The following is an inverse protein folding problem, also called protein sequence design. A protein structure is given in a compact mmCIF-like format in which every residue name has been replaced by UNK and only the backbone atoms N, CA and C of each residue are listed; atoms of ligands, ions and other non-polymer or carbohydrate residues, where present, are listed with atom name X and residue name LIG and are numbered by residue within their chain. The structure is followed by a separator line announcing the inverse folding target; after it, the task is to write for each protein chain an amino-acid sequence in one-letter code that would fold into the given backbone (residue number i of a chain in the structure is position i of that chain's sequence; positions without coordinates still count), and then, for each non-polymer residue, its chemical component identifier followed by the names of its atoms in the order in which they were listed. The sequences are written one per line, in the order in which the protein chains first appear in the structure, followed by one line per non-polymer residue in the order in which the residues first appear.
data_IF_458781418008
#
_entry.id   IF_458781418008
#
_cell.length_a   1.000
_cell.length_b   1.000
_cell.length_c   1.000
_cell.angle_alpha   90.00
_cell.angle_beta   90.00
_cell.angle_gamma   90.00
#
_symmetry.space_group_name_H-M   'P 1'
#
loop_
_entity.id
_entity.type
_entity.pdbx_description
1 polymer ?
#
# COMPACT_ATOMS: atom_id res chain seq x y z
N UNK A 1 -4.26 9.18 -8.27
CA UNK A 1 -3.74 7.92 -7.61
C UNK A 1 -3.93 6.88 -8.59
N UNK A 2 -3.10 6.39 -9.25
CA UNK A 2 -3.07 4.76 -10.09
C UNK A 2 -3.81 3.89 -9.18
N UNK A 3 -4.55 3.58 -9.82
CA UNK A 3 -5.36 2.22 -9.25
C UNK A 3 -4.75 0.76 -9.75
N UNK A 4 -4.67 -0.35 -9.02
CA UNK A 4 -4.58 -1.51 -9.48
C UNK A 4 -5.39 -2.10 -10.51
N UNK A 5 -5.05 -2.94 -11.98
CA UNK A 5 -5.93 -3.19 -12.97
C UNK A 5 -7.01 -2.16 -13.24
N UNK A 6 -7.28 -1.02 -13.55
CA UNK A 6 -7.59 0.18 -14.02
C UNK A 6 -7.03 0.80 -15.04
N UNK A 7 -7.24 0.82 -16.63
CA UNK A 7 -6.46 1.61 -17.46
C UNK A 7 -6.85 2.66 -17.57
N UNK A 8 -5.81 3.60 -17.46
CA UNK A 8 -5.48 4.82 -17.24
C UNK A 8 -5.45 5.31 -18.79
N UNK A 9 -6.51 6.45 -19.08
CA UNK A 9 -6.58 7.17 -20.15
C UNK A 9 -5.54 8.18 -20.27
N UNK A 10 -4.21 8.21 -21.20
CA UNK A 10 -3.35 9.25 -21.36
C UNK A 10 -3.97 9.99 -22.46
N UNK A 11 -3.72 11.52 -22.47
CA UNK A 11 -4.04 12.35 -23.77
C UNK A 11 -3.34 12.19 -24.48
N UNK A 12 -3.79 12.02 -26.19
CA UNK A 12 -3.15 11.96 -27.21
C UNK A 12 -1.85 12.84 -27.83
N UNK A 13 -1.42 13.85 -26.56
CA UNK A 13 -0.62 14.61 -27.19
C UNK A 13 0.58 14.81 -26.96
N UNK A 14 1.24 13.96 -28.10
CA UNK A 14 2.57 13.58 -28.25
C UNK A 14 4.06 14.44 -27.37
N UNK A 15 3.57 15.87 -27.29
CA UNK A 15 4.54 16.96 -26.99
C UNK A 15 4.69 17.07 -25.50
N UNK A 16 3.76 16.25 -24.65
CA UNK A 16 3.62 16.34 -23.19
C UNK A 16 3.44 15.50 -22.41
N UNK A 17 4.80 15.05 -21.21
CA UNK A 17 5.03 13.88 -20.35
C UNK A 17 4.40 14.07 -19.52
N UNK A 18 3.64 12.66 -19.08
CA UNK A 18 3.03 12.48 -18.40
C UNK A 18 3.38 11.51 -17.10
N UNK A 19 2.92 11.96 -15.89
CA UNK A 19 3.34 11.45 -14.63
C UNK A 19 2.64 11.04 -13.59
N UNK A 20 2.77 9.97 -13.03
CA UNK A 20 2.05 9.26 -12.20
C UNK A 20 2.99 8.65 -11.12
N UNK A 21 2.30 8.62 -10.23
CA UNK A 21 2.89 8.31 -8.65
C UNK A 21 2.18 6.31 -8.14
N UNK A 22 3.15 6.02 -8.26
CA UNK A 22 3.01 4.36 -7.75
C UNK A 22 3.63 4.21 -6.48
N UNK A 23 3.34 3.45 -5.62
CA UNK A 23 3.80 3.19 -4.18
C UNK A 23 3.11 1.57 -4.38
N UNK A 24 3.84 0.72 -3.93
CA UNK A 24 3.81 -0.65 -4.15
C UNK A 24 3.45 -1.09 -2.48
N UNK A 25 2.10 -1.96 -2.65
CA UNK A 25 1.35 -1.95 -1.07
C UNK A 25 0.26 -1.13 -0.96
N UNK A 26 0.62 0.57 -1.51
CA UNK A 26 -0.17 1.58 -1.25
C UNK A 26 -1.80 1.43 -1.31
N UNK A 27 -2.60 0.63 -2.44
CA UNK A 27 -4.09 -0.04 -2.63
C UNK A 27 -3.83 -1.55 -2.37
N UNK A 28 -3.14 -2.22 -1.64
CA UNK A 28 -3.55 -3.81 -1.44
C UNK A 28 -4.23 -3.66 -0.09
N UNK A 29 -4.95 -4.73 -0.07
CA UNK A 29 -5.28 -5.16 1.73
C UNK A 29 -4.21 -5.24 2.44
N UNK A 30 -4.62 -4.33 3.53
CA UNK A 30 -3.90 -4.54 4.46
C UNK A 30 -3.62 -5.84 5.14
N UNK A 31 -2.70 -5.93 5.13
CA UNK A 31 -2.03 -7.33 5.75
C UNK A 31 -2.50 -7.05 7.59
N UNK A 32 -2.27 -8.08 8.41
CA UNK A 32 -2.66 -7.99 9.82
C UNK A 32 -2.04 -9.16 10.26
N UNK A 33 -1.39 -9.14 11.72
CA UNK A 33 -1.11 -10.35 12.42
C UNK A 33 -1.85 -9.73 13.91
N UNK A 34 -2.34 -10.60 13.91
CA UNK A 34 -3.12 -11.16 15.35
C UNK A 34 -2.00 -11.83 16.52
N UNK A 35 -1.99 -10.39 17.52
CA UNK A 35 -0.77 -10.52 18.47
C UNK A 35 -1.54 -10.79 19.61
N UNK A 36 -2.76 -10.65 20.11
CA UNK A 36 -3.36 -11.36 21.55
C UNK A 36 -4.66 -11.63 21.30
N UNK A 37 -4.97 -12.41 21.42
CA UNK A 37 -6.77 -12.78 21.55
C UNK A 37 -7.50 -12.20 22.99
N UNK A 38 -8.83 -12.48 23.02
CA UNK A 38 -9.76 -11.41 24.01
C UNK A 38 -8.88 -10.61 24.82
N UNK A 39 -8.60 -9.42 24.68
CA UNK A 39 -8.09 -8.59 24.91
C UNK A 39 -7.99 -7.44 23.93
N UNK A 40 -8.00 -6.26 24.85
CA UNK A 40 -7.42 -4.83 24.22
C UNK A 40 -6.09 -4.31 25.19
N UNK A 41 -5.11 -3.34 24.92
CA UNK A 41 -4.36 -3.42 25.49
C UNK A 41 -4.72 -1.75 26.28
N UNK A 42 -4.14 -1.69 27.11
CA UNK A 42 -4.50 -0.50 28.22
C UNK A 42 -3.93 0.85 27.89
N UNK A 43 -3.89 0.36 26.32
CA UNK A 43 -3.33 2.03 25.94
C UNK A 43 -4.68 3.07 25.30
N UNK A 44 -4.31 4.18 24.81
CA UNK A 44 -4.82 5.18 24.32
C UNK A 44 -5.91 4.60 22.77
N UNK A 45 -7.04 4.81 22.58
CA UNK A 45 -7.88 3.89 21.31
C UNK A 45 -8.17 5.49 20.68
N UNK A 46 -8.48 4.97 18.98
CA UNK A 46 -9.13 5.72 18.64
C UNK A 46 -10.41 5.09 17.22
N UNK A 47 -11.63 5.28 17.93
CA UNK A 47 -12.84 4.64 16.46
C UNK A 47 -12.34 4.90 15.03
N UNK A 48 -12.63 3.90 14.28
CA UNK A 48 -12.34 3.76 13.55
C UNK A 48 -13.66 3.60 12.15
N UNK A 49 -14.48 3.16 13.31
CA UNK A 49 -16.53 2.50 12.57
C UNK A 49 -16.16 1.12 12.82
N UNK A 50 -17.69 1.11 12.11
CA UNK A 50 -17.78 -0.45 12.15
C UNK A 50 -17.65 -1.28 10.96
N UNK A 51 -16.78 -2.13 10.78
CA UNK A 51 -16.48 -3.18 9.27
C UNK A 51 -17.08 -4.61 9.62
N UNK A 52 -17.44 -5.16 8.84
CA UNK A 52 -17.63 -6.68 8.67
C UNK A 52 -16.39 -7.25 8.78
N UNK A 53 -15.00 -6.98 8.60
CA UNK A 53 -14.33 -7.98 8.47
C UNK A 53 -13.09 -7.41 8.94
N UNK A 54 -12.21 -8.19 9.53
CA UNK A 54 -10.52 -7.51 9.93
C UNK A 54 -9.97 -6.84 8.71
N UNK A 55 -10.19 -7.48 7.65
CA UNK A 55 -9.28 -6.89 7.10
C UNK A 55 -9.69 -5.17 6.83
N UNK A 56 -11.13 -4.96 7.01
CA UNK A 56 -11.31 -3.40 7.07
C UNK A 56 -10.62 -2.76 7.39
N UNK A 57 -11.17 -3.07 8.81
CA UNK A 57 -10.30 -2.57 9.94
C UNK A 57 -9.16 -2.11 9.83
N UNK A 58 -8.32 -3.05 9.72
CA UNK A 58 -6.56 -2.84 9.23
C UNK A 58 -6.59 -2.21 7.82
N UNK A 59 -7.36 -1.76 7.00
CA UNK A 59 -7.14 -0.99 6.13
C UNK A 59 -7.46 0.65 6.64
N UNK A 60 -8.36 0.43 7.41
CA UNK A 60 -9.17 1.75 8.22
C UNK A 60 -7.88 2.19 8.68
N UNK A 61 -7.16 2.00 9.72
CA UNK A 61 -6.25 1.78 10.36
C UNK A 61 -5.21 2.41 9.67
N UNK A 62 -4.48 1.46 8.65
CA UNK A 62 -3.35 2.13 7.67
C UNK A 62 -3.76 3.09 7.14
N UNK A 63 -5.04 3.94 6.84
CA UNK A 63 -5.14 5.10 6.20
C UNK A 63 -4.67 6.16 7.12
N UNK A 64 -4.53 5.74 8.60
CA UNK A 64 -4.38 6.61 9.67
C UNK A 64 -2.98 7.19 10.04
N UNK A 65 -2.03 7.97 9.53
CA UNK A 65 -0.38 8.39 9.88
C UNK A 65 0.14 7.85 11.01
N UNK A 66 -0.52 7.59 12.23
CA UNK A 66 -0.24 6.88 13.26
C UNK A 66 -0.49 6.12 14.20
N UNK A 67 -1.15 5.14 12.94
CA UNK A 67 -1.92 3.67 13.48
C UNK A 67 -0.98 2.65 12.96
N UNK A 68 -0.54 1.90 13.90
CA UNK A 68 0.49 0.59 14.01
C UNK A 68 -0.25 -0.65 14.93
N UNK A 69 -1.30 -0.17 15.68
CA UNK A 69 -2.15 -1.34 16.25
C UNK A 69 -3.41 -1.05 16.30
N UNK A 70 -3.85 -1.89 16.40
CA UNK A 70 -5.46 -1.72 16.09
C UNK A 70 -6.10 -3.14 16.83
N UNK A 71 -7.42 -3.06 17.36
CA UNK A 71 -8.61 -3.88 18.35
C UNK A 71 -9.60 -4.16 17.02
N UNK A 72 -10.24 -5.25 16.79
CA UNK A 72 -11.48 -5.58 16.11
C UNK A 72 -12.28 -6.77 17.18
N UNK A 73 -13.25 -6.19 17.21
CA UNK A 73 -14.60 -6.44 18.16
C UNK A 73 -14.90 -8.11 17.72
N UNK A 74 -15.49 -8.79 19.00
CA UNK A 74 -15.76 -9.98 18.65
C UNK A 74 -17.63 -10.00 19.95
N UNK A 75 -18.45 -10.71 19.72
CA UNK A 75 -19.85 -11.10 20.60
C UNK A 75 -20.42 -9.93 20.35
N UNK A 76 -20.61 -9.62 21.64
CA UNK A 76 -21.41 -8.04 21.47
C UNK A 76 -20.68 -7.23 21.25
N UNK A 77 -19.60 -6.87 20.86
CA UNK A 77 -18.78 -5.61 20.54
C UNK A 77 -18.57 -5.67 18.66
N UNK A 78 -18.85 -7.31 18.26
CA UNK A 78 -18.40 -7.44 16.98
C UNK A 78 -18.42 -6.35 15.93
N UNK A 79 -18.03 -6.76 15.07
CA UNK A 79 -17.62 -5.44 13.92
C UNK A 79 -17.23 -3.81 14.32
N UNK A 80 -16.77 -3.60 15.85
CA UNK A 80 -15.85 -2.59 16.30
C UNK A 80 -14.51 -2.81 16.18
N UNK A 81 -14.28 -1.30 15.18
CA UNK A 81 -12.86 -1.35 15.25
C UNK A 81 -12.12 0.43 15.88
N UNK A 82 -11.02 -0.19 16.52
CA UNK A 82 -10.42 1.06 17.13
C UNK A 82 -8.76 0.84 16.92
N UNK A 83 -8.19 1.84 16.53
CA UNK A 83 -7.02 2.19 16.55
C UNK A 83 -6.21 1.80 18.16
N UNK A 84 -5.36 1.41 17.80
CA UNK A 84 -4.25 1.15 19.08
C UNK A 84 -2.99 2.32 19.44
N UNK A 85 -2.47 2.97 20.31
CA UNK A 85 -1.86 3.72 20.13
C UNK A 85 -0.75 3.09 21.80
N UNK A 86 -0.28 1.93 21.59
CA UNK A 86 0.80 1.54 21.85
C UNK A 86 2.20 2.15 21.50
N UNK A 87 3.39 1.62 22.24
CA UNK A 87 4.27 2.21 21.58
C UNK A 87 5.19 0.20 21.49
N UNK A 88 4.36 -0.88 21.84
CA UNK A 88 5.04 -2.19 21.45
C UNK A 88 4.39 -3.22 21.21
N UNK A 89 4.25 -3.86 20.13
CA UNK A 89 2.99 -5.20 20.01
C UNK A 89 2.64 -5.82 21.06
N UNK A 90 3.96 -6.21 22.43
CA UNK A 90 3.62 -6.73 23.68
C UNK A 90 3.21 -5.65 25.00
N UNK A 91 2.39 -4.51 24.30
CA UNK A 91 1.39 -3.84 25.18
C UNK A 91 2.00 -3.63 26.96
N UNK A 92 2.96 -2.98 26.64
CA UNK A 92 3.82 -2.34 28.09
C UNK A 92 2.43 -1.67 28.77
N UNK A 93 1.87 -0.96 28.11
CA UNK A 93 0.87 -0.55 29.22
C UNK A 93 0.05 -1.46 29.84
N UNK A 94 0.12 -2.82 29.61
CA UNK A 94 -0.44 -3.81 30.18
C UNK A 94 -2.11 -4.58 29.61
N UNK A 95 -2.55 -5.50 29.63
CA UNK A 95 -3.65 -6.10 28.65
C UNK A 95 -4.78 -5.92 29.77
N UNK A 96 -6.10 -5.74 28.75
CA UNK A 96 -7.52 -5.71 29.73
C UNK A 96 -8.13 -7.26 29.27
N UNK A 97 -9.12 -7.93 29.68
CA UNK A 97 -9.49 -9.18 29.18
C UNK A 97 -10.64 -8.21 28.85
N UNK A 98 -11.18 -8.29 27.38
CA UNK A 98 -12.42 -7.91 26.77
C UNK A 98 -12.83 -8.66 25.12
N UNK A 99 -13.69 -8.43 24.81
CA UNK A 99 -14.18 -9.12 23.96
C UNK A 99 -13.65 -8.27 22.35
N UNK A 100 -12.16 -8.32 22.17
CA UNK A 100 -11.51 -7.85 21.20
C UNK A 100 -10.26 -8.81 20.96
N UNK A 101 -9.73 -8.63 19.51
CA UNK A 101 -8.61 -9.06 19.45
C UNK A 101 -7.89 -8.04 18.83
N UNK A 102 -6.57 -8.12 19.35
CA UNK A 102 -5.32 -7.18 19.53
C UNK A 102 -4.28 -7.65 17.69
N UNK A 103 -4.05 -6.49 17.29
CA UNK A 103 -3.52 -6.97 15.97
C UNK A 103 -2.46 -5.81 15.60
N UNK A 104 -1.62 -6.16 14.66
CA UNK A 104 -0.52 -5.18 14.30
C UNK A 104 -0.60 -4.89 12.92
N UNK A 105 -1.20 -4.17 12.29
CA UNK A 105 -1.19 -3.68 11.00
C UNK A 105 -0.10 -3.71 10.46
N UNK A 106 -0.03 -5.32 9.37
CA UNK A 106 1.48 -5.41 8.48
C UNK A 106 0.77 -4.50 7.37
N UNK A 107 1.96 -4.50 6.74
CA UNK A 107 2.01 -4.54 5.27
C UNK A 107 1.45 -6.19 5.09
N UNK A 108 0.52 -6.92 4.32
CA UNK A 108 1.20 -8.06 3.58
C UNK A 108 1.67 -7.80 2.45
N UNK A 109 3.13 -7.36 2.54
CA UNK A 109 4.47 -7.17 1.29
C UNK A 109 5.02 -8.53 1.60
N UNK A 110 3.82 -9.67 1.78
CA UNK A 110 4.60 -11.18 1.82
C UNK A 110 3.86 -11.53 0.25
N UNK A 111 4.08 -10.94 -0.35
CA UNK A 111 4.28 -11.60 -2.16
C UNK A 111 4.21 -10.74 -3.11
N UNK A 112 4.34 -9.99 -3.00
CA UNK A 112 5.17 -8.51 -4.27
C UNK A 112 6.48 -8.02 -4.42
N UNK A 113 6.94 -9.19 -4.88
CA UNK A 113 8.83 -9.21 -5.08
C UNK A 113 9.03 -8.83 -6.34
N UNK A 114 8.18 -8.11 -6.93
CA UNK A 114 7.83 -7.58 -8.02
C UNK A 114 6.30 -6.95 -8.70
N UNK A 115 6.32 -5.73 -9.64
CA UNK A 115 5.47 -5.55 -9.95
C UNK A 115 5.89 -4.91 -12.02
N UNK A 116 4.55 -5.57 -12.70
CA UNK A 116 5.27 -5.37 -14.24
C UNK A 116 3.71 -3.89 -14.48
N UNK A 117 4.71 -2.84 -15.19
CA UNK A 117 4.06 -1.87 -15.59
C UNK A 117 3.56 -1.87 -17.17
N UNK A 118 2.18 -1.90 -17.52
CA UNK A 118 1.88 -1.95 -19.05
C UNK A 118 1.48 -0.95 -19.30
N UNK A 119 1.83 -0.65 -20.82
CA UNK A 119 1.10 0.31 -21.79
C UNK A 119 0.93 0.17 -23.12
N UNK A 120 -0.28 0.20 -23.41
CA UNK A 120 -0.85 -0.36 -24.75
C UNK A 120 -0.79 0.90 -25.78
N UNK A 121 -0.39 0.45 -26.91
CA UNK A 121 -0.36 1.64 -27.97
C UNK A 121 -1.71 1.27 -28.78
N UNK A 122 -2.66 2.34 -27.94
CA UNK A 122 -3.88 2.50 -29.11
C UNK A 122 -3.62 3.59 -30.28
N UNK A 123 -2.31 4.31 -29.79
CA UNK A 123 -1.99 5.51 -31.00
C UNK A 123 -0.40 5.61 -30.44
N UNK A 124 0.33 5.67 -31.87
CA UNK A 124 1.69 6.41 -31.39
C UNK A 124 2.77 5.23 -30.99
N UNK A 125 3.58 5.38 -30.23
CA UNK A 125 5.14 4.17 -29.68
C UNK A 125 5.17 5.16 -28.29
N UNK A 126 4.01 4.75 -27.18
CA UNK A 126 4.51 5.08 -25.84
C UNK A 126 5.77 3.85 -25.36
N UNK A 127 6.97 4.79 -24.52
CA UNK A 127 8.21 4.60 -23.69
C UNK A 127 7.48 4.28 -22.76
N UNK A 128 7.97 3.95 -21.38
CA UNK A 128 7.73 4.09 -20.17
C UNK A 128 9.02 4.06 -19.77
N UNK A 129 9.25 5.35 -18.84
CA UNK A 129 10.18 5.67 -17.49
C UNK A 129 9.81 5.79 -16.35
N UNK A 130 10.85 5.10 -15.85
CA UNK A 130 10.73 5.02 -14.05
C UNK A 130 12.01 5.11 -13.12
N UNK A 131 11.10 5.82 -12.09
CA UNK A 131 12.57 6.46 -10.64
C UNK A 131 11.92 6.05 -9.49
N UNK A 132 12.46 5.75 -8.32
CA UNK A 132 12.47 5.59 -7.20
C UNK A 132 12.83 6.37 -6.51
N UNK A 133 13.86 7.55 -6.59
CA UNK A 133 14.41 8.71 -5.41
C UNK A 133 13.76 9.79 -5.93
N UNK A 134 12.45 9.96 -5.94
CA UNK A 134 11.69 10.97 -6.14
C UNK A 134 11.55 11.85 -6.82
N UNK A 135 12.75 11.81 -8.29
CA UNK A 135 13.14 12.78 -8.93
C UNK A 135 11.76 12.04 -10.25
N UNK A 136 11.48 13.28 -11.30
CA UNK A 136 10.73 13.07 -12.33
C UNK A 136 11.78 12.03 -13.28
N UNK A 137 11.18 10.59 -13.82
CA UNK A 137 11.98 10.39 -14.71
C UNK A 137 12.38 11.37 -15.90
N UNK A 138 13.03 11.10 -17.24
CA UNK A 138 12.75 11.55 -18.48
C UNK A 138 13.77 10.70 -19.21
N UNK A 139 13.43 11.05 -20.90
CA UNK A 139 14.41 9.71 -21.66
C UNK A 139 15.71 10.02 -21.29
N UNK A 140 16.48 10.80 -20.55
CA UNK A 140 17.93 10.56 -20.27
C UNK A 140 18.23 9.81 -18.84
N UNK A 141 17.31 10.73 -17.62
CA UNK A 141 17.10 10.05 -16.71
C UNK A 141 16.25 9.08 -15.86
N UNK A 142 16.54 8.30 -15.81
CA UNK A 142 15.97 6.82 -15.40
C UNK A 142 16.52 6.05 -14.44
N UNK A 143 15.94 5.28 -13.41
CA UNK A 143 16.40 3.77 -13.28
C UNK A 143 15.47 2.96 -14.13
N UNK A 144 14.83 2.61 -14.87
CA UNK A 144 14.23 1.53 -15.48
C UNK A 144 13.59 2.14 -16.79
N UNK A 145 13.54 1.28 -17.59
CA UNK A 145 12.76 2.02 -18.95
C UNK A 145 12.35 0.70 -19.81
N UNK A 146 11.27 1.07 -21.03
CA UNK A 146 10.93 -0.11 -21.52
C UNK A 146 10.47 0.91 -22.66
N UNK A 147 11.04 0.86 -24.04
CA UNK A 147 11.10 1.69 -25.57
C UNK A 147 10.92 0.59 -26.36
N UNK A 148 9.83 -0.18 -26.62
CA UNK A 148 9.28 -0.98 -27.83
C UNK A 148 8.65 -0.58 -28.43
N UNK A 149 9.03 -0.39 -29.72
CA UNK A 149 7.98 -0.09 -30.41
C UNK A 149 6.79 -0.75 -30.53
N UNK A 150 5.38 0.23 -30.27
CA UNK A 150 4.34 -0.33 -29.89
C UNK A 150 4.10 -0.28 -28.11
N UNK A 151 3.25 -1.67 -28.24
CA UNK A 151 2.84 -2.26 -26.64
C UNK A 151 4.00 -2.30 -26.11
N UNK A 152 4.34 -1.41 -24.85
CA UNK A 152 5.54 -1.64 -24.15
C UNK A 152 4.69 -2.20 -22.45
N UNK A 153 6.09 -3.20 -22.19
CA UNK A 153 5.56 -3.60 -20.48
C UNK A 153 7.24 -3.94 -19.92
N UNK A 154 7.27 -3.33 -18.27
CA UNK A 154 8.18 -3.20 -17.40
C UNK A 154 8.33 -3.53 -16.14
N UNK A 155 8.86 -4.65 -16.02
CA UNK A 155 9.06 -5.47 -14.33
C UNK A 155 9.79 -4.94 -13.66
N UNK A 156 9.37 -4.84 -12.55
CA UNK A 156 10.93 -4.23 -12.00
C UNK A 156 10.13 -5.29 -10.83
N UNK A 157 11.59 -5.03 -9.95
CA UNK A 157 11.13 -6.49 -8.72
C UNK A 157 12.89 -6.28 -7.68
N UNK A 158 12.34 -6.69 -7.06
CA UNK A 158 13.22 -6.77 -5.14
C UNK A 158 14.82 -6.81 -5.16
N UNK A 159 15.38 -7.24 -6.78
CA UNK A 159 16.65 -7.85 -6.27
C UNK A 159 17.15 -6.62 -7.42
N UNK A 160 16.59 -5.66 -7.52
CA UNK A 160 17.03 -4.44 -8.49
C UNK A 160 17.73 -3.52 -7.18
N UNK A 161 18.58 -3.08 -6.99
CA UNK A 161 19.34 -1.92 -6.33
C UNK A 161 18.63 -0.59 -6.19
N UNK A 162 17.65 -0.34 -7.05
CA UNK A 162 17.31 0.55 -7.29
C UNK A 162 15.54 0.51 -6.33
N UNK A 163 15.06 -0.80 -6.24
CA UNK A 163 13.81 -0.59 -5.48
C UNK A 163 13.53 -0.77 -4.45
N UNK A 164 12.60 0.47 -4.51
CA UNK A 164 12.26 0.79 -3.32
C UNK A 164 11.28 0.44 -1.72
N UNK A 165 10.68 -0.75 -2.11
CA UNK A 165 10.41 -1.72 -1.49
C UNK A 165 8.85 -1.02 -0.25
N UNK A 166 8.05 -0.16 -0.94
CA UNK A 166 7.37 0.43 -0.31
C UNK A 166 7.39 2.01 -0.07
N UNK A 167 8.61 2.36 -1.10
CA UNK A 167 8.90 3.83 -1.51
C UNK A 167 7.94 4.29 -2.68
N UNK A 168 7.72 5.59 -3.24
CA UNK A 168 7.18 5.98 -4.28
C UNK A 168 8.36 5.12 -6.13
N UNK A 169 7.25 4.71 -6.72
CA UNK A 169 8.05 4.84 -8.05
C UNK A 169 7.35 6.17 -9.11
N UNK A 170 8.11 6.75 -9.65
CA UNK A 170 7.69 8.03 -9.91
C UNK A 170 7.71 7.40 -11.84
N UNK A 171 6.57 7.31 -12.53
CA UNK A 171 6.54 6.50 -13.82
C UNK A 171 6.05 7.87 -15.30
N UNK A 172 6.92 8.24 -16.15
CA UNK A 172 6.79 9.25 -16.94
C UNK A 172 6.93 8.42 -18.21
#
# INVERSE_FOLDING_TARGET
RLRDGVPQRVSADANEWRYFKYTVGAEGEAGYTLLHEDAECSSPDEWLGHFSSVSACAAACRAMPSCGYFIYGKGSKAERCFAEFTASSGCAEGWEEDLYDFYAVGLNVSAQSEFTLTVSAETGDPDIYVRSDGELPDAQNYAWHAISAGDDALTIDAHDPAWCGGGPYLIG
#
